data_IF_288960066004
#
_entry.id   IF_288960066004
#
_cell.length_a   1.000
_cell.length_b   1.000
_cell.length_c   1.000
_cell.angle_alpha   90.00
_cell.angle_beta   90.00
_cell.angle_gamma   90.00
#
_symmetry.space_group_name_H-M   'P 1'
#
loop_
_entity.id
_entity.type
_entity.pdbx_description
1 polymer ?
#
# COMPACT_ATOMS: atom_id res chain seq x y z
N UNK A 1 -25.95 -11.05 -9.42
CA UNK A 1 -24.51 -11.15 -8.95
C UNK A 1 -23.81 -12.29 -8.99
N UNK A 2 -23.14 -12.63 -10.21
CA UNK A 2 -22.44 -13.98 -10.71
C UNK A 2 -21.31 -14.21 -9.03
N UNK A 3 -21.37 -15.26 -8.41
CA UNK A 3 -20.30 -15.40 -7.63
C UNK A 3 -18.90 -15.82 -8.30
N UNK A 4 -18.26 -14.96 -8.17
CA UNK A 4 -16.80 -14.86 -8.42
C UNK A 4 -16.18 -16.46 -8.34
N UNK A 5 -15.96 -16.97 -9.70
CA UNK A 5 -14.98 -18.10 -9.37
C UNK A 5 -13.64 -17.37 -8.95
N UNK A 6 -13.21 -17.42 -7.65
CA UNK A 6 -12.26 -16.37 -7.25
C UNK A 6 -11.60 -18.07 -6.31
N UNK A 7 -11.00 -18.79 -6.12
CA UNK A 7 -10.16 -19.32 -5.32
C UNK A 7 -9.01 -18.75 -4.27
N UNK A 8 -9.22 -18.66 -3.14
CA UNK A 8 -8.48 -17.55 -2.34
C UNK A 8 -7.42 -18.47 -1.99
N UNK A 9 -5.77 -18.18 -1.45
CA UNK A 9 -5.18 -19.16 -1.05
C UNK A 9 -3.91 -18.35 -0.22
N UNK A 10 -3.32 -18.81 0.56
CA UNK A 10 -2.45 -18.01 1.78
C UNK A 10 -0.91 -18.95 1.21
N UNK A 11 0.19 -18.47 1.16
CA UNK A 11 1.22 -18.80 1.30
C UNK A 11 2.09 -19.44 2.36
N UNK A 12 2.73 -20.75 2.63
CA UNK A 12 2.90 -21.37 3.73
C UNK A 12 3.77 -20.87 4.24
N UNK A 13 4.48 -20.52 3.67
CA UNK A 13 6.42 -20.23 4.01
C UNK A 13 6.31 -19.21 5.31
N UNK A 14 7.69 -19.73 6.11
CA UNK A 14 7.31 -19.22 7.70
C UNK A 14 7.27 -17.55 7.79
N UNK A 15 7.99 -17.07 6.65
CA UNK A 15 7.94 -15.61 6.56
C UNK A 15 6.58 -14.90 6.15
N UNK A 16 5.67 -15.13 5.30
CA UNK A 16 4.43 -15.40 5.10
C UNK A 16 3.60 -14.79 6.42
N UNK A 17 3.50 -16.70 7.29
CA UNK A 17 2.92 -16.19 8.05
C UNK A 17 3.03 -15.46 9.80
N UNK A 18 4.51 -14.94 9.65
CA UNK A 18 5.18 -14.40 10.33
C UNK A 18 4.38 -13.07 9.81
N UNK A 19 4.50 -12.58 8.94
CA UNK A 19 3.52 -11.55 8.37
C UNK A 19 2.35 -11.37 8.35
N UNK A 20 1.88 -12.34 8.35
CA UNK A 20 0.70 -12.07 8.58
C UNK A 20 0.28 -12.24 10.29
N UNK A 21 0.75 -12.70 10.94
CA UNK A 21 0.80 -12.59 12.61
C UNK A 21 0.96 -11.23 13.05
N UNK A 22 2.02 -10.32 12.35
CA UNK A 22 2.37 -8.81 12.76
C UNK A 22 1.12 -8.19 12.17
N UNK A 23 0.73 -8.42 11.09
CA UNK A 23 -0.65 -7.80 10.41
C UNK A 23 -2.08 -7.85 11.44
N UNK A 24 -1.88 -8.97 11.85
CA UNK A 24 -3.22 -9.29 12.66
C UNK A 24 -2.86 -8.70 14.07
N UNK A 25 -1.69 -8.69 14.85
CA UNK A 25 -1.71 -7.44 16.13
C UNK A 25 -0.97 -6.38 15.34
N UNK A 26 -1.28 -5.64 14.39
CA UNK A 26 -0.82 -4.30 14.22
C UNK A 26 -2.37 -3.49 14.37
N UNK A 27 -2.03 -2.28 14.79
CA UNK A 27 -3.28 -1.05 14.94
C UNK A 27 -3.78 -0.36 13.09
N UNK A 28 -5.27 -0.78 13.16
CA UNK A 28 -5.59 -0.40 11.98
C UNK A 28 -5.22 1.38 11.86
N UNK A 29 -5.23 1.70 10.56
CA UNK A 29 -5.03 2.91 10.40
C UNK A 29 -6.72 3.31 9.45
N UNK A 30 -6.86 4.56 10.37
CA UNK A 30 -8.40 5.33 10.59
C UNK A 30 -8.89 4.90 9.58
N UNK A 31 -9.88 4.60 9.42
CA UNK A 31 -10.91 4.67 8.39
C UNK A 31 -10.85 3.51 7.02
N UNK A 32 -9.56 2.34 7.41
CA UNK A 32 -8.94 1.59 6.44
C UNK A 32 -8.47 0.66 6.81
N UNK A 33 -7.84 -0.63 5.81
CA UNK A 33 -7.78 -2.11 5.56
C UNK A 33 -6.18 -1.92 5.81
N UNK A 34 -5.54 -0.97 5.78
CA UNK A 34 -4.00 -0.86 6.24
C UNK A 34 -4.04 -0.86 7.70
N UNK A 35 -2.20 -1.27 8.16
CA UNK A 35 -2.07 -1.20 9.18
C UNK A 35 -1.11 -0.51 9.94
N UNK A 36 -0.73 -0.43 10.82
CA UNK A 36 0.80 0.40 11.48
C UNK A 36 1.28 -1.00 12.62
N UNK A 37 2.61 -1.46 12.46
CA UNK A 37 3.21 -1.99 13.49
C UNK A 37 3.53 -1.15 14.90
N UNK A 38 4.07 -1.79 15.61
CA UNK A 38 4.43 -1.17 16.92
C UNK A 38 5.68 -0.44 16.43
N UNK A 39 6.25 -0.71 15.97
CA UNK A 39 8.08 -0.28 15.51
C UNK A 39 7.62 1.09 14.47
N UNK A 40 6.28 1.35 13.83
CA UNK A 40 5.29 2.45 12.79
C UNK A 40 6.10 1.82 11.28
N UNK A 41 6.27 0.78 11.40
CA UNK A 41 5.89 -0.15 10.07
C UNK A 41 4.99 0.19 9.22
N UNK A 42 4.28 0.02 7.79
CA UNK A 42 2.90 -0.07 7.57
C UNK A 42 2.80 -1.59 6.82
N UNK A 43 1.75 -2.04 6.84
CA UNK A 43 1.34 -3.56 6.58
C UNK A 43 0.35 -3.10 5.29
N UNK A 44 0.48 -3.86 4.51
CA UNK A 44 -1.08 -3.87 3.71
C UNK A 44 -1.21 -5.04 3.30
N UNK A 45 -2.32 -5.90 3.53
CA UNK A 45 -2.82 -7.09 2.95
C UNK A 45 -3.04 -6.83 1.61
N UNK A 46 -2.22 -7.35 0.31
CA UNK A 46 -2.62 -7.15 -0.91
C UNK A 46 -3.55 -8.84 -1.21
N UNK A 47 -3.96 -8.78 -2.49
CA UNK A 47 -4.40 -10.22 -3.04
C UNK A 47 -3.44 -9.54 -4.91
N UNK A 48 -2.54 -10.93 -4.89
CA UNK A 48 -2.70 -11.40 -6.42
C UNK A 48 -3.38 -12.49 -7.09
N UNK A 49 -3.33 -11.59 -8.12
CA UNK A 49 -3.56 -12.66 -8.84
C UNK A 49 -3.04 -13.73 -9.98
N UNK A 50 -3.08 -14.94 -9.54
CA UNK A 50 -2.40 -16.07 -10.11
C UNK A 50 -2.95 -16.69 -11.66
N UNK A 51 -1.72 -17.12 -12.15
CA UNK A 51 -2.19 -18.03 -13.69
C UNK A 51 -2.84 -19.18 -12.95
N UNK A 52 -3.90 -20.24 -13.47
CA UNK A 52 -4.36 -21.45 -12.84
C UNK A 52 -3.12 -22.29 -13.60
N UNK A 53 -2.67 -23.05 -12.22
CA UNK A 53 -2.03 -24.32 -12.70
C UNK A 53 -0.17 -23.38 -11.83
N UNK A 54 -0.11 -22.33 -11.20
CA UNK A 54 1.16 -21.78 -11.15
C UNK A 54 1.16 -21.68 -9.42
N UNK A 55 0.17 -21.86 -9.07
CA UNK A 55 0.10 -22.37 -7.46
C UNK A 55 -0.37 -23.50 -7.13
N UNK A 56 0.70 -24.81 -6.13
CA UNK A 56 0.84 -25.97 -5.69
C UNK A 56 -0.06 -26.44 -4.31
N UNK A 57 -0.41 -27.34 -3.92
CA UNK A 57 -1.16 -27.56 -2.69
C UNK A 57 0.25 -27.70 -1.54
N UNK A 58 0.84 -27.73 -1.97
CA UNK A 58 2.32 -28.06 -0.90
C UNK A 58 3.09 -26.70 -0.55
N UNK A 59 3.07 -25.27 -1.15
CA UNK A 59 3.51 -23.87 -0.84
C UNK A 59 2.46 -23.08 -0.13
N UNK A 60 1.00 -23.59 -0.54
CA UNK A 60 -0.30 -22.70 -0.09
C UNK A 60 -1.03 -23.31 0.50
N UNK A 61 -1.95 -22.68 1.51
CA UNK A 61 -2.83 -23.14 2.20
C UNK A 61 -4.47 -22.49 1.29
N UNK A 62 -5.56 -23.03 1.78
CA UNK A 62 -6.80 -22.34 1.38
C UNK A 62 -7.27 -21.75 2.37
N UNK A 63 -7.74 -20.26 1.96
CA UNK A 63 -8.25 -19.62 2.55
C UNK A 63 -9.91 -19.77 2.75
N UNK A 64 -10.22 -20.77 2.07
CA UNK A 64 -11.96 -20.87 1.37
C UNK A 64 -12.06 -21.99 3.16
N UNK A 65 -12.76 -21.65 3.86
CA UNK A 65 -13.63 -22.62 5.05
C UNK A 65 -14.35 -23.26 4.25
N UNK A 66 -14.07 -24.29 4.53
CA UNK A 66 -15.36 -25.58 4.70
C UNK A 66 -14.99 -27.13 4.42
N UNK A 67 -15.81 -28.08 5.23
CA UNK A 67 -15.91 -29.22 5.59
C UNK A 67 -15.20 -30.73 4.87
N UNK A 68 -14.24 -29.89 3.77
CA UNK A 68 -13.14 -31.04 3.11
C UNK A 68 -11.88 -30.83 3.51
N UNK A 69 -11.21 -31.75 3.44
CA UNK A 69 -9.60 -31.78 3.88
C UNK A 69 -9.23 -30.87 2.51
N UNK A 70 -7.82 -29.93 3.12
CA UNK A 70 -7.51 -28.56 2.23
C UNK A 70 -7.04 -29.38 0.93
N UNK A 71 -6.65 -30.71 0.96
CA UNK A 71 -5.23 -30.91 -0.44
C UNK A 71 -6.66 -30.97 -1.45
N UNK A 72 -7.60 -31.39 -1.02
CA UNK A 72 -8.65 -31.84 -1.98
C UNK A 72 -9.30 -31.10 -2.63
N UNK A 73 -9.50 -30.12 -1.89
CA UNK A 73 -10.35 -28.98 -1.81
C UNK A 73 -9.00 -27.51 -3.16
N UNK A 74 -8.01 -27.46 -2.38
CA UNK A 74 -7.07 -27.28 -2.88
C UNK A 74 -7.06 -27.37 -4.72
N UNK A 75 -6.59 -28.92 -5.05
CA UNK A 75 -6.38 -29.44 -6.30
C UNK A 75 -7.55 -29.23 -7.14
N UNK A 76 -8.92 -29.01 -6.96
CA UNK A 76 -10.10 -29.06 -7.39
C UNK A 76 -10.56 -27.46 -7.50
N UNK A 77 -10.00 -26.18 -6.85
CA UNK A 77 -10.04 -25.20 -6.77
C UNK A 77 -9.10 -24.53 -7.85
N UNK A 78 -7.78 -24.79 -7.45
CA UNK A 78 -6.76 -24.56 -8.38
C UNK A 78 -7.00 -25.37 -9.99
N UNK A 79 -7.80 -26.03 -10.60
CA UNK A 79 -8.37 -26.35 -11.44
C UNK A 79 -9.28 -25.76 -12.15
N UNK A 80 -9.95 -25.35 -11.20
CA UNK A 80 -11.51 -24.83 -11.77
C UNK A 80 -12.01 -23.49 -12.34
N UNK A 81 -10.89 -22.61 -10.93
CA UNK A 81 -11.11 -21.49 -10.55
C UNK A 81 -9.85 -20.64 -11.30
N UNK A 82 -9.74 -19.49 -11.22
CA UNK A 82 -9.06 -18.32 -10.96
C UNK A 82 -8.63 -18.49 -9.42
N UNK A 83 -7.12 -17.93 -9.48
CA UNK A 83 -6.65 -18.31 -7.76
C UNK A 83 -5.88 -16.82 -7.82
N UNK A 84 -6.00 -16.08 -6.44
CA UNK A 84 -5.89 -15.25 -5.75
C UNK A 84 -5.31 -15.67 -4.44
N UNK A 85 -3.93 -14.89 -4.26
CA UNK A 85 -2.93 -15.29 -3.00
C UNK A 85 -3.09 -13.63 -2.41
N UNK A 86 -2.95 -14.36 -0.96
CA UNK A 86 -2.63 -13.27 -0.30
C UNK A 86 -1.59 -13.26 0.52
N UNK A 87 -0.93 -11.27 -0.13
CA UNK A 87 0.63 -11.08 0.29
C UNK A 87 -0.23 -10.18 1.65
N UNK A 88 0.89 -10.03 2.84
CA UNK A 88 1.01 -9.06 3.31
C UNK A 88 2.66 -8.68 2.79
N UNK A 89 2.13 -7.07 2.73
CA UNK A 89 3.40 -6.30 2.32
C UNK A 89 3.68 -5.62 3.14
N UNK A 90 4.99 -4.99 3.96
CA UNK A 90 5.35 -4.58 4.78
C UNK A 90 6.27 -3.19 4.02
N UNK A 91 6.30 -2.33 4.37
CA UNK A 91 6.84 -0.81 4.09
C UNK A 91 7.22 -0.03 5.26
N UNK A 92 8.95 0.08 5.57
CA UNK A 92 9.55 0.60 6.55
C UNK A 92 9.52 2.17 6.79
N UNK A 93 8.50 2.22 6.17
CA UNK A 93 8.01 4.08 6.02
C UNK A 93 7.15 4.41 5.20
N UNK A 94 6.23 5.59 5.62
CA UNK A 94 4.95 6.32 4.78
C UNK A 94 5.35 6.82 4.15
N UNK A 95 6.23 7.44 3.18
CA UNK A 95 6.76 8.12 1.93
C UNK A 95 6.94 6.77 0.89
N UNK A 96 7.64 5.95 1.63
CA UNK A 96 7.41 4.38 0.80
C UNK A 96 6.04 3.93 0.26
N UNK A 97 5.32 3.55 1.43
CA UNK A 97 3.56 3.10 1.24
C UNK A 97 3.04 4.31 0.31
N UNK A 98 2.85 5.28 0.73
CA UNK A 98 2.22 6.88 -0.31
C UNK A 98 2.97 6.09 -2.24
N UNK A 99 3.87 5.87 -1.92
CA UNK A 99 4.51 5.82 -3.42
C UNK A 99 4.29 4.56 -3.97
N UNK A 100 4.20 3.40 -2.67
CA UNK A 100 3.94 2.43 -3.39
C UNK A 100 1.93 2.36 -4.03
N UNK A 101 1.34 3.36 -2.90
CA UNK A 101 -0.35 3.05 -3.14
C UNK A 101 -0.21 4.00 -4.76
N UNK A 102 0.59 5.05 -4.96
CA UNK A 102 0.38 5.76 -6.42
C UNK A 102 0.65 4.91 -7.05
N UNK A 103 1.90 3.98 -7.32
CA UNK A 103 2.01 3.26 -8.55
C UNK A 103 1.10 2.46 -8.64
N UNK A 104 0.09 1.96 -7.66
CA UNK A 104 -0.83 0.48 -7.66
C UNK A 104 -2.03 1.29 -8.65
N UNK A 105 -2.42 2.56 -7.98
CA UNK A 105 -3.17 3.83 -8.96
C UNK A 105 -2.96 3.84 -10.42
N UNK A 106 -1.89 4.08 -10.51
CA UNK A 106 -1.41 4.22 -11.40
C UNK A 106 -1.21 3.41 -12.71
N UNK A 107 -0.97 1.53 -12.33
CA UNK A 107 -1.03 1.50 -12.41
C UNK A 107 -2.66 0.86 -13.03
N UNK A 108 -3.36 0.63 -12.19
CA UNK A 108 -5.05 0.73 -12.78
C UNK A 108 -5.63 1.72 -13.99
N UNK A 109 -5.44 2.75 -13.89
CA UNK A 109 -5.57 4.13 -14.74
C UNK A 109 -5.29 3.28 -16.54
N UNK A 110 -3.76 2.84 -16.54
CA UNK A 110 -3.50 2.13 -17.72
C UNK A 110 -4.37 0.59 -18.06
N UNK A 111 -4.69 -0.28 -17.21
CA UNK A 111 -5.19 -1.44 -17.20
C UNK A 111 -6.94 -0.96 -17.65
N UNK A 112 -7.57 0.23 -17.06
CA UNK A 112 -8.45 0.40 -17.37
C UNK A 112 -8.52 1.19 -18.92
N UNK A 113 -7.64 1.88 -18.87
CA UNK A 113 -7.19 2.15 -20.91
C UNK A 113 -7.21 1.09 -21.57
N UNK A 114 -6.37 -0.24 -21.22
CA UNK A 114 -6.41 -1.33 -21.93
C UNK A 114 -8.04 -1.90 -21.53
N UNK A 115 -8.58 -2.19 -20.93
CA UNK A 115 -9.93 -2.48 -21.27
C UNK A 115 -10.75 -1.60 -21.73
N UNK A 116 -10.99 -0.41 -22.22
CA UNK A 116 -11.66 0.71 -22.93
C UNK A 116 -11.17 0.42 -24.56
N UNK A 117 -10.15 0.47 -25.03
CA UNK A 117 -9.84 0.14 -26.00
C UNK A 117 -10.51 -0.93 -26.82
N UNK A 118 -10.48 -2.16 -25.98
CA UNK A 118 -11.11 -3.52 -26.61
C UNK A 118 -12.40 -3.31 -26.50
N UNK A 119 -12.78 -2.66 -25.54
CA UNK A 119 -14.31 -2.29 -25.79
C UNK A 119 -14.82 -1.22 -26.73
N UNK A 120 -13.74 -0.66 -27.29
CA UNK A 120 -14.17 0.08 -28.22
C UNK A 120 -13.59 -0.57 -29.63
N UNK A 121 -12.52 -1.18 -29.78
CA UNK A 121 -12.32 -1.75 -30.61
C UNK A 121 -13.42 -3.21 -31.05
N UNK A 122 -13.96 -3.92 -30.28
CA UNK A 122 -14.95 -4.84 -30.58
C UNK A 122 -16.20 -4.44 -30.87
N UNK A 123 -16.86 -3.17 -30.13
CA UNK A 123 -17.79 -2.66 -30.73
C UNK A 123 -18.15 -2.16 -31.89
N UNK A 124 -16.23 -1.15 -32.41
CA UNK A 124 -16.59 -0.94 -34.21
C UNK A 124 -16.56 -2.47 -34.90
N UNK A 125 -15.84 -3.19 -34.33
CA UNK A 125 -15.98 -4.94 -35.17
C UNK A 125 -17.39 -5.31 -35.38
N UNK A 126 -17.88 -5.64 -34.56
CA UNK A 126 -18.85 -5.90 -34.73
C UNK A 126 -20.34 -5.17 -35.42
N UNK A 127 -20.26 -3.65 -35.41
CA UNK A 127 -21.18 -3.10 -36.32
C UNK A 127 -20.35 -2.93 -37.74
N UNK A 128 -18.99 -2.86 -38.22
CA UNK A 128 -18.48 -2.87 -39.21
C UNK A 128 -19.00 -4.73 -39.66
N UNK A 129 -18.80 -5.40 -39.33
CA UNK A 129 -19.41 -7.03 -39.94
C UNK A 129 -21.00 -6.91 -40.36
N UNK A 130 -22.16 -6.08 -39.06
CA UNK A 130 -23.22 -6.35 -39.34
C UNK A 130 -23.99 -5.43 -40.40
N UNK A 131 -22.98 -4.30 -40.54
CA UNK A 131 -23.36 -3.20 -42.02
C UNK A 131 -23.03 -3.79 -43.36
N UNK A 132 -21.68 -4.55 -43.07
CA UNK A 132 -20.63 -5.00 -44.54
C UNK A 132 -21.13 -6.64 -45.05
N UNK A 133 -22.11 -7.58 -44.17
CA UNK A 133 -21.98 -8.65 -44.02
C UNK A 133 -20.68 -9.37 -44.61
N UNK A 134 -20.32 -9.61 -43.41
CA UNK A 134 -19.13 -10.70 -43.25
C UNK A 134 -18.16 -11.77 -44.59
N UNK A 135 -19.60 -12.06 -45.69
CA UNK A 135 -19.17 -13.08 -46.62
C UNK A 135 -18.58 -12.06 -47.76
N UNK A 136 -19.45 -10.63 -47.69
CA UNK A 136 -18.98 -9.60 -48.99
C UNK A 136 -18.02 -8.94 -48.62
N UNK A 137 -17.17 -8.91 -47.59
CA UNK A 137 -15.77 -8.46 -47.15
C UNK A 137 -14.52 -8.80 -47.51
N UNK A 138 -13.78 -8.50 -48.54
CA UNK A 138 -12.31 -9.49 -49.01
C UNK A 138 -11.52 -9.67 -47.93
N UNK A 139 -11.23 -10.85 -47.68
CA UNK A 139 -9.92 -11.02 -47.22
C UNK A 139 -8.97 -10.30 -46.42
N UNK A 140 -8.39 -9.35 -47.55
CA UNK A 140 -7.16 -8.58 -47.43
C UNK A 140 -7.69 -7.20 -46.94
N UNK A 141 -8.94 -6.73 -46.80
CA UNK A 141 -9.41 -6.18 -45.67
C UNK A 141 -9.61 -6.44 -44.64
N UNK A 142 -10.14 -7.93 -44.35
CA UNK A 142 -10.16 -8.31 -42.84
C UNK A 142 -8.89 -8.25 -42.44
N UNK A 143 -7.63 -8.82 -42.82
CA UNK A 143 -6.33 -8.80 -42.71
C UNK A 143 -6.05 -7.77 -41.90
N UNK A 144 -6.22 -6.66 -42.95
CA UNK A 144 -5.98 -5.24 -42.20
C UNK A 144 -6.29 -4.59 -41.52
N UNK A 145 -7.86 -5.07 -41.23
CA UNK A 145 -8.41 -5.15 -39.59
C UNK A 145 -7.71 -5.68 -38.49
N UNK A 146 -7.22 -6.98 -38.75
CA UNK A 146 -6.88 -7.65 -37.72
C UNK A 146 -5.30 -7.64 -37.29
N UNK A 147 -4.73 -6.70 -38.62
CA UNK A 147 -3.11 -6.18 -38.00
C UNK A 147 -3.23 -4.16 -37.56
N UNK A 148 -4.62 -3.78 -37.95
CA UNK A 148 -5.11 -2.56 -37.42
C UNK A 148 -5.30 -2.77 -35.65
N UNK A 149 -5.53 -4.48 -35.16
CA UNK A 149 -6.59 -4.36 -34.35
C UNK A 149 -5.01 -4.90 -33.08
N UNK A 150 -4.08 -5.83 -33.71
CA UNK A 150 -3.02 -5.44 -32.95
C UNK A 150 -2.09 -4.93 -32.59
N UNK A 151 -1.93 -3.84 -33.64
CA UNK A 151 -1.30 -2.40 -33.48
C UNK A 151 -2.20 -1.60 -32.45
N UNK A 152 -3.44 -1.43 -32.41
CA UNK A 152 -4.08 -0.67 -31.33
C UNK A 152 -3.78 -1.19 -30.41
N UNK A 153 -3.80 -3.10 -29.84
CA UNK A 153 -3.61 -4.08 -28.65
C UNK A 153 -2.02 -3.59 -28.08
N UNK A 154 -1.20 -3.40 -29.01
CA UNK A 154 0.02 -2.91 -28.77
C UNK A 154 0.79 -1.68 -28.08
N UNK A 155 0.11 -0.83 -28.74
CA UNK A 155 -0.16 0.82 -28.20
C UNK A 155 -0.34 0.44 -26.84
N UNK A 156 -1.02 -0.05 -26.00
CA UNK A 156 -2.04 -0.20 -24.52
C UNK A 156 -1.17 -1.20 -24.12
N UNK A 157 -0.41 -1.65 -24.74
CA UNK A 157 0.49 -2.66 -24.25
C UNK A 157 0.20 -3.75 -23.75
N UNK A 158 -1.09 -4.25 -24.72
CA UNK A 158 -1.52 -5.43 -24.84
C UNK A 158 -0.95 -6.21 -26.01
N UNK A 159 0.53 -6.71 -25.90
CA UNK A 159 1.37 -7.68 -26.63
C UNK A 159 1.25 -9.31 -25.98
N UNK A 160 0.69 -10.35 -27.31
CA UNK A 160 1.10 -11.24 -26.33
C UNK A 160 1.92 -11.83 -25.86
N UNK A 161 2.96 -11.61 -26.46
CA UNK A 161 3.95 -11.96 -25.95
C UNK A 161 4.81 -12.11 -24.58
N UNK A 162 4.37 -10.47 -24.26
CA UNK A 162 4.84 -9.96 -22.65
C UNK A 162 4.00 -9.80 -21.84
N UNK A 163 1.94 -10.27 -21.76
CA UNK A 163 1.63 -10.43 -20.73
C UNK A 163 0.97 -11.89 -20.69
N UNK A 164 1.26 -11.37 -19.37
CA UNK A 164 1.75 -12.72 -18.37
C UNK A 164 0.01 -12.96 -17.72
N UNK A 165 -0.90 -11.56 -17.56
CA UNK A 165 -2.01 -12.24 -17.44
C UNK A 165 -2.92 -12.85 -17.72
N UNK A 166 -3.66 -13.85 -17.43
CA UNK A 166 -4.88 -15.04 -18.68
C UNK A 166 -5.99 -14.34 -19.07
N UNK A 167 -6.53 -13.39 -17.99
CA UNK A 167 -7.60 -12.85 -18.41
C UNK A 167 -7.36 -11.69 -19.51
N UNK A 168 -6.40 -11.03 -19.37
CA UNK A 168 -5.47 -10.34 -20.71
C UNK A 168 -5.14 -10.97 -21.77
N UNK A 169 -4.83 -12.52 -22.45
CA UNK A 169 -4.27 -12.66 -22.80
C UNK A 169 -5.87 -13.52 -23.79
N UNK A 170 -6.69 -14.04 -22.71
CA UNK A 170 -7.96 -14.45 -23.38
C UNK A 170 -8.67 -12.96 -23.96
N UNK A 171 -8.68 -12.07 -23.38
CA UNK A 171 -9.26 -10.06 -23.95
C UNK A 171 -8.22 -10.33 -25.41
N UNK A 172 -7.30 -10.46 -25.56
CA UNK A 172 -6.55 -10.30 -26.64
C UNK A 172 -6.65 -11.20 -27.90
N UNK A 173 -6.46 -12.73 -27.47
CA UNK A 173 -7.28 -13.89 -28.40
C UNK A 173 -8.33 -13.30 -28.93
N UNK A 174 -9.45 -13.38 -28.17
CA UNK A 174 -10.68 -13.55 -28.59
C UNK A 174 -11.02 -12.35 -29.63
N UNK A 175 -10.31 -10.96 -29.35
CA UNK A 175 -10.26 -9.51 -29.74
C UNK A 175 -10.10 -9.60 -31.39
N UNK A 176 -8.61 -10.14 -31.30
CA UNK A 176 -7.67 -10.55 -32.47
C UNK A 176 -8.62 -11.78 -33.57
N UNK A 177 -8.81 -12.72 -32.75
CA UNK A 177 -9.50 -13.49 -33.63
C UNK A 177 -10.97 -13.74 -34.35
N UNK A 178 -11.84 -12.17 -33.22
CA UNK A 178 -13.15 -11.92 -33.68
C UNK A 178 -12.59 -11.19 -35.24
N UNK A 179 -11.49 -10.17 -35.11
CA UNK A 179 -11.20 -9.01 -36.21
C UNK A 179 -11.16 -10.03 -37.47
N UNK A 180 -10.47 -11.13 -37.86
CA UNK A 180 -10.33 -12.00 -39.16
C UNK A 180 -11.29 -12.21 -39.53
N UNK A 181 -12.53 -12.94 -38.80
CA UNK A 181 -13.99 -13.47 -38.71
C UNK A 181 -13.68 -14.82 -39.94
N UNK A 182 -12.65 -15.57 -39.22
CA UNK A 182 -12.58 -16.61 -39.86
C UNK A 182 -12.94 -17.75 -38.32
N UNK A 183 -13.42 -19.26 -38.97
CA UNK A 183 -13.03 -20.26 -37.97
C UNK A 183 -12.36 -20.67 -37.99
N UNK A 184 -11.67 -22.40 -37.01
CA UNK A 184 -10.23 -22.89 -36.55
C UNK A 184 -10.24 -23.79 -38.19
N UNK A 185 -11.04 -23.58 -38.69
CA UNK A 185 -10.96 -24.49 -40.43
C UNK A 185 -11.22 -23.35 -41.42
N UNK A 186 -10.52 -21.76 -41.20
CA UNK A 186 -10.25 -21.20 -41.96
C UNK A 186 -11.52 -20.57 -42.95
N UNK A 187 -12.94 -21.23 -42.66
CA UNK A 187 -14.23 -20.94 -43.44
C UNK A 187 -14.50 -19.62 -42.73
N UNK A 188 -15.70 -18.44 -43.56
CA UNK A 188 -15.79 -17.85 -42.95
C UNK A 188 -17.36 -17.96 -41.74
N UNK A 189 -17.15 -17.22 -40.76
CA UNK A 189 -18.37 -17.73 -39.57
C UNK A 189 -18.44 -16.45 -38.95
N UNK A 190 -19.91 -15.96 -39.02
CA UNK A 190 -20.15 -15.07 -38.52
C UNK A 190 -20.45 -15.16 -37.22
N UNK A 191 -21.27 -16.20 -36.74
CA UNK A 191 -21.61 -16.38 -35.98
C UNK A 191 -20.56 -16.82 -34.12
N UNK A 192 -19.12 -17.38 -35.11
CA UNK A 192 -17.76 -17.26 -34.29
C UNK A 192 -17.28 -16.36 -34.19
N UNK A 193 -17.15 -15.15 -34.96
CA UNK A 193 -17.11 -13.93 -35.05
C UNK A 193 -17.54 -13.08 -34.23
N UNK A 194 -18.73 -13.57 -34.35
CA UNK A 194 -19.63 -12.21 -32.99
C UNK A 194 -19.30 -13.19 -31.67
N UNK A 195 -19.43 -14.41 -31.65
CA UNK A 195 -19.10 -15.09 -30.06
C UNK A 195 -17.74 -14.66 -29.81
N UNK A 196 -16.60 -14.57 -30.46
CA UNK A 196 -15.30 -14.19 -29.76
C UNK A 196 -15.59 -12.66 -29.78
N UNK A 197 -15.54 -11.90 -30.40
CA UNK A 197 -16.02 -10.01 -30.19
C UNK A 197 -17.07 -10.00 -28.57
N UNK A 198 -18.12 -10.74 -28.81
CA UNK A 198 -18.84 -10.99 -27.29
C UNK A 198 -17.90 -10.99 -25.71
N UNK A 199 -17.24 -12.64 -26.54
CA UNK A 199 -16.05 -12.86 -25.54
C UNK A 199 -15.46 -11.97 -24.77
N UNK A 200 -14.63 -11.20 -25.84
CA UNK A 200 -13.45 -10.31 -25.59
C UNK A 200 -14.46 -9.04 -24.64
N UNK A 201 -15.40 -8.30 -25.01
CA UNK A 201 -15.95 -7.48 -24.21
C UNK A 201 -16.72 -7.95 -23.21
N UNK A 202 -17.12 -9.18 -22.67
CA UNK A 202 -17.55 -9.37 -21.81
C UNK A 202 -16.53 -9.24 -20.63
N UNK A 203 -15.38 -9.69 -21.34
CA UNK A 203 -14.08 -10.00 -19.95
C UNK A 203 -13.40 -8.46 -19.74
N UNK A 204 -13.17 -7.68 -20.88
CA UNK A 204 -12.82 -6.42 -20.65
C UNK A 204 -13.93 -5.41 -19.88
N UNK A 205 -15.05 -5.83 -19.56
CA UNK A 205 -16.25 -5.00 -19.03
C UNK A 205 -15.99 -5.48 -17.74
N UNK A 206 -15.95 -7.28 -17.43
CA UNK A 206 -15.59 -7.36 -15.94
C UNK A 206 -14.02 -6.97 -15.50
N UNK A 207 -13.26 -6.67 -16.19
CA UNK A 207 -11.62 -6.15 -16.16
C UNK A 207 -11.89 -5.09 -15.39
N UNK A 208 -12.98 -4.16 -16.23
CA UNK A 208 -12.87 -2.48 -15.98
C UNK A 208 -13.79 -2.46 -14.43
N UNK A 209 -14.92 -3.31 -14.50
CA UNK A 209 -15.47 -3.15 -12.71
C UNK A 209 -14.21 -3.91 -11.92
N UNK A 210 -13.67 -4.89 -12.03
CA UNK A 210 -12.87 -5.23 -10.96
C UNK A 210 -11.71 -4.49 -10.69
N UNK A 211 -11.04 -3.58 -11.58
CA UNK A 211 -10.28 -2.14 -11.22
C UNK A 211 -11.01 -1.31 -10.62
N UNK A 212 -12.15 -0.58 -11.03
CA UNK A 212 -12.50 0.64 -11.01
C UNK A 212 -13.32 0.02 -9.22
N UNK A 213 -14.10 -1.37 -8.79
CA UNK A 213 -14.71 -1.45 -8.31
C UNK A 213 -13.71 -2.59 -6.80
N UNK A 214 -12.96 -2.82 -6.98
CA UNK A 214 -12.00 -4.19 -5.75
C UNK A 214 -11.04 -2.97 -5.81
N UNK A 215 -10.04 -2.70 -6.74
CA UNK A 215 -8.36 -2.18 -6.68
C UNK A 215 -8.77 -0.47 -6.18
N UNK A 216 -8.98 0.19 -7.10
CA UNK A 216 -9.50 1.61 -6.35
C UNK A 216 -9.70 1.94 -5.36
N UNK A 217 -10.88 1.38 -5.40
CA UNK A 217 -11.75 1.80 -3.98
C UNK A 217 -11.18 1.21 -3.22
N UNK A 218 -10.42 0.17 -3.02
CA UNK A 218 -9.49 -0.06 -2.14
C UNK A 218 -8.51 0.72 -1.47
N UNK A 219 -7.79 1.19 -2.96
CA UNK A 219 -6.48 1.90 -2.51
C UNK A 219 -6.31 3.47 -2.65
N UNK A 220 -7.56 3.83 -2.70
CA UNK A 220 -7.76 5.44 -2.85
C UNK A 220 -7.96 5.58 -1.46
N UNK A 221 -8.77 5.01 -0.97
CA UNK A 221 -8.52 5.67 1.17
C UNK A 221 -7.14 5.27 2.08
N UNK A 222 -6.88 4.24 1.56
CA UNK A 222 -5.48 3.41 1.70
C UNK A 222 -4.69 4.82 1.69
N UNK A 223 -4.28 5.21 0.43
CA UNK A 223 -2.78 6.63 -0.23
C UNK A 223 -3.74 7.75 0.97
N UNK A 224 -4.69 8.35 0.90
CA UNK A 224 -5.14 9.29 1.82
C UNK A 224 -4.97 9.26 3.21
N UNK A 225 -5.49 8.15 3.50
CA UNK A 225 -4.81 7.61 5.10
C UNK A 225 -3.56 7.69 5.67
N UNK A 226 -2.97 7.22 4.81
CA UNK A 226 -1.11 7.49 4.41
C UNK A 226 -0.81 9.16 4.31
N UNK A 227 -1.34 9.74 3.39
CA UNK A 227 -1.06 11.13 3.61
C UNK A 227 -1.66 11.69 5.02
N UNK A 228 -2.69 11.71 5.42
CA UNK A 228 -3.04 12.02 6.50
C UNK A 228 -2.03 11.72 7.82
N UNK A 229 -1.88 10.46 8.19
CA UNK A 229 -1.00 10.20 9.33
C UNK A 229 0.56 10.54 8.94
N UNK A 230 0.84 11.06 7.57
CA UNK A 230 2.19 11.77 7.83
C UNK A 230 2.56 13.15 8.40
N UNK A 231 0.79 14.09 7.66
CA UNK A 231 0.98 15.11 7.90
C UNK A 231 0.52 15.39 9.51
N UNK A 232 -0.53 14.70 10.15
CA UNK A 232 -0.67 14.57 11.43
C UNK A 232 0.51 14.51 12.57
N UNK A 233 1.54 13.33 11.85
CA UNK A 233 2.92 13.27 12.42
C UNK A 233 4.00 14.27 12.41
N UNK A 234 3.44 15.24 11.29
CA UNK A 234 4.60 15.87 11.46
C UNK A 234 4.34 17.56 11.99
N UNK A 235 2.93 17.78 11.84
CA UNK A 235 2.55 18.40 12.87
C UNK A 235 2.74 18.83 14.16
N UNK A 236 2.20 17.41 14.75
CA UNK A 236 2.81 16.99 16.33
C UNK A 236 3.90 17.25 16.93
N UNK A 237 4.48 16.76 15.64
CA UNK A 237 6.07 16.89 15.97
C UNK A 237 6.87 18.60 16.02
N UNK A 238 6.06 18.94 15.01
CA UNK A 238 6.40 20.42 14.91
C UNK A 238 5.94 21.38 16.33
N UNK A 239 4.45 20.90 16.30
CA UNK A 239 4.16 21.47 17.65
C UNK A 239 4.56 21.30 18.87
N UNK A 240 5.11 20.31 19.30
CA UNK A 240 5.96 20.04 20.48
C UNK A 240 7.24 20.83 20.58
N UNK A 241 7.53 20.59 19.39
CA UNK A 241 8.90 21.17 18.82
C UNK A 241 9.05 22.84 19.72
N UNK A 242 8.04 23.43 18.92
CA UNK A 242 7.48 24.87 19.41
C UNK A 242 7.26 25.14 20.30
N UNK A 243 6.51 24.44 21.12
CA UNK A 243 6.40 24.28 22.38
C UNK A 243 7.23 24.40 23.81
N UNK A 244 8.05 23.37 23.36
CA UNK A 244 9.36 23.44 24.15
C UNK A 244 9.90 24.63 23.68
N UNK A 245 10.32 25.00 22.94
CA UNK A 245 11.17 26.30 22.41
C UNK A 245 10.74 27.53 23.21
N UNK A 246 9.39 27.23 22.96
CA UNK A 246 8.48 28.96 23.37
C UNK A 246 8.15 29.02 24.78
N UNK A 247 7.83 27.79 25.60
CA UNK A 247 7.53 27.65 27.05
C UNK A 247 8.00 27.18 28.12
N UNK A 248 9.07 25.97 27.31
CA UNK A 248 10.40 24.93 28.27
C UNK A 248 11.01 25.95 28.76
N UNK A 249 11.84 26.11 27.24
CA UNK A 249 13.04 26.50 27.45
C UNK A 249 13.31 28.53 28.11
N UNK A 250 12.74 29.13 28.33
CA UNK A 250 12.74 30.89 28.94
C UNK A 250 12.47 30.72 30.54
N UNK A 251 12.25 29.19 31.33
CA UNK A 251 11.88 29.21 32.21
C UNK A 251 13.18 29.66 33.07
N UNK A 252 12.88 30.54 33.79
CA UNK A 252 14.02 31.12 34.50
C UNK A 252 14.49 30.36 35.91
N UNK A 253 13.98 29.43 36.12
CA UNK A 253 14.79 28.36 36.70
C UNK A 253 15.75 26.85 35.76
N UNK A 254 15.81 26.84 35.07
CA UNK A 254 16.98 26.55 34.24
C UNK A 254 17.84 27.39 33.60
N UNK A 255 17.72 28.75 33.87
CA UNK A 255 18.77 29.25 33.37
C UNK A 255 19.19 29.57 34.91
N UNK A 256 18.83 29.82 36.03
CA UNK A 256 19.35 29.83 37.45
C UNK A 256 18.63 28.62 37.95
N UNK A 257 19.52 28.25 38.33
CA UNK A 257 18.92 26.42 39.41
C UNK A 257 18.78 26.91 40.71
N UNK A 258 20.14 27.80 41.03
CA UNK A 258 19.87 28.55 42.96
C UNK A 258 18.44 28.73 43.36
N UNK A 259 17.58 29.40 42.63
CA UNK A 259 16.67 30.42 43.33
C UNK A 259 14.84 29.65 41.84
N UNK A 260 14.79 28.21 42.59
CA UNK A 260 13.68 28.57 41.98
C UNK A 260 12.22 28.56 42.15
N UNK A 261 11.18 28.89 41.07
CA UNK A 261 9.76 29.26 41.45
C UNK A 261 9.20 27.84 41.51
N UNK A 262 9.27 26.82 42.68
CA UNK A 262 8.20 25.51 42.59
C UNK A 262 6.77 25.93 41.87
N UNK A 263 5.91 26.95 42.11
CA UNK A 263 4.74 26.90 41.42
C UNK A 263 4.86 26.78 39.79
N UNK A 264 5.98 27.55 38.56
CA UNK A 264 6.47 27.28 37.61
C UNK A 264 6.67 25.71 37.43
N UNK A 265 7.14 25.52 38.39
CA UNK A 265 7.79 24.06 37.70
C UNK A 265 6.63 23.39 38.29
N UNK A 266 5.31 23.21 38.84
CA UNK A 266 4.51 22.58 38.72
C UNK A 266 4.13 22.28 37.47
N UNK A 267 3.56 23.30 36.68
CA UNK A 267 2.91 23.80 35.58
C UNK A 267 3.96 23.16 34.33
N UNK A 268 5.05 23.23 34.39
CA UNK A 268 5.93 23.02 33.62
C UNK A 268 5.77 21.27 33.43
N UNK A 269 5.69 20.88 34.57
CA UNK A 269 5.63 19.27 35.09
C UNK A 269 3.97 18.34 34.05
N UNK A 270 3.54 19.44 33.72
CA UNK A 270 1.84 19.37 33.35
C UNK A 270 2.03 19.20 32.16
N UNK A 271 3.15 20.50 31.72
CA UNK A 271 2.81 20.52 30.06
C UNK A 271 4.29 19.42 29.31
N UNK A 272 5.03 18.93 30.05
CA UNK A 272 5.51 18.05 29.94
C UNK A 272 5.06 16.59 29.65
N UNK A 273 3.69 16.44 30.70
CA UNK A 273 2.92 14.90 30.04
C UNK A 273 1.95 15.09 28.88
N UNK A 274 1.47 16.70 29.10
CA UNK A 274 0.70 17.02 27.85
C UNK A 274 1.63 16.49 26.68
N UNK A 275 2.69 16.86 26.35
CA UNK A 275 3.65 16.99 24.95
C UNK A 275 3.97 15.53 24.59
N UNK A 276 4.55 14.53 25.96
CA UNK A 276 4.59 13.23 25.99
C UNK A 276 3.43 12.83 25.54
N UNK A 277 2.37 12.64 26.22
CA UNK A 277 1.29 12.38 25.55
C UNK A 277 0.94 12.60 23.89
N UNK A 278 1.35 13.78 23.69
CA UNK A 278 0.99 14.12 22.41
C UNK A 278 1.83 12.84 21.23
N UNK A 279 3.08 13.10 21.61
CA UNK A 279 3.90 11.97 21.17
C UNK A 279 4.11 10.86 20.18
N UNK A 280 2.88 10.13 21.49
CA UNK A 280 2.88 9.00 21.14
C UNK A 280 1.29 8.77 20.23
N UNK A 281 0.94 9.53 19.95
CA UNK A 281 0.32 9.72 18.72
C UNK A 281 0.96 9.72 17.52
N UNK A 282 1.74 9.64 17.33
CA UNK A 282 3.29 9.73 16.51
C UNK A 282 3.25 8.30 15.72
N UNK A 283 2.01 7.82 14.93
CA UNK A 283 1.94 6.41 14.77
C UNK A 283 2.92 6.11 13.87
N UNK A 284 3.93 6.36 12.86
CA UNK A 284 4.53 6.12 11.20
C UNK A 284 6.01 6.15 11.24
N UNK A 285 6.69 5.32 10.66
CA UNK A 285 7.72 5.91 10.45
C UNK A 285 7.79 6.60 9.34
N UNK A 286 8.75 7.58 9.11
CA UNK A 286 10.26 7.41 9.58
C UNK A 286 10.01 8.64 11.43
N UNK A 287 8.94 8.78 11.46
CA UNK A 287 8.40 9.93 12.70
C UNK A 287 8.32 9.47 14.14
N UNK A 288 7.81 7.87 14.01
CA UNK A 288 8.07 7.53 15.39
C UNK A 288 9.42 7.26 15.86
N UNK A 289 10.03 6.83 15.81
CA UNK A 289 11.28 6.88 16.25
C UNK A 289 11.95 7.72 17.19
N UNK A 290 11.52 9.11 16.04
CA UNK A 290 12.50 10.63 16.53
C UNK A 290 11.15 11.09 17.75
N UNK A 291 9.57 10.21 17.78
CA UNK A 291 9.01 11.24 18.51
C UNK A 291 9.32 10.04 19.79
N UNK A 292 9.41 9.37 19.71
CA UNK A 292 9.68 7.95 21.04
C UNK A 292 10.77 8.68 21.81
N UNK A 293 12.16 9.25 20.66
CA UNK A 293 13.27 9.68 21.61
C UNK A 293 12.75 10.86 22.51
N UNK A 294 12.35 11.93 21.72
CA UNK A 294 11.82 13.12 22.07
C UNK A 294 10.83 12.91 23.88
N UNK A 295 10.14 12.19 23.60
CA UNK A 295 9.06 11.49 24.79
C UNK A 295 9.90 11.22 25.97
N UNK A 296 10.99 10.34 25.36
CA UNK A 296 12.03 9.66 26.16
C UNK A 296 13.08 11.02 27.56
N UNK A 297 13.41 12.33 26.43
CA UNK A 297 13.69 13.42 26.64
C UNK A 297 12.55 13.87 27.72
N UNK A 298 11.40 14.39 27.10
CA UNK A 298 10.52 14.65 28.00
C UNK A 298 10.26 13.85 29.53
N UNK A 299 9.81 12.84 29.43
CA UNK A 299 9.93 12.03 30.82
C UNK A 299 11.28 12.10 31.51
N UNK A 300 12.11 11.84 30.88
CA UNK A 300 13.81 12.32 31.72
C UNK A 300 13.66 13.26 33.02
N UNK A 301 13.30 14.61 31.79
CA UNK A 301 13.14 15.86 32.54
C UNK A 301 11.72 16.04 33.70
N UNK A 302 10.98 15.38 32.84
CA UNK A 302 9.74 15.50 34.30
C UNK A 302 10.43 14.81 35.63
N UNK A 303 11.06 13.44 35.59
CA UNK A 303 11.51 13.01 36.56
C UNK A 303 12.44 13.84 37.49
N UNK A 304 13.69 14.55 36.30
CA UNK A 304 14.32 15.20 37.63
C UNK A 304 13.84 16.70 37.82
N UNK A 305 12.61 17.00 37.35
CA UNK A 305 11.93 17.95 38.16
C UNK A 305 11.27 17.69 38.96
N UNK A 306 10.78 16.52 39.26
CA UNK A 306 9.96 16.08 40.20
C UNK A 306 10.85 15.94 41.40
N UNK A 307 12.11 15.24 41.37
CA UNK A 307 12.83 15.20 42.68
C UNK A 307 13.17 16.83 43.71
N UNK A 308 12.78 18.51 42.85
CA UNK A 308 12.63 19.59 43.29
C UNK A 308 13.92 19.52 44.43
N UNK A 309 15.26 19.37 43.96
CA UNK A 309 16.37 19.62 44.25
C UNK A 309 17.27 20.35 43.36
N UNK A 310 18.04 21.79 43.85
CA UNK A 310 19.39 22.44 43.00
C UNK A 310 19.98 21.32 42.41
N UNK A 311 20.42 20.48 43.11
CA UNK A 311 20.99 18.83 42.21
C UNK A 311 20.42 18.77 40.85
N UNK A 312 19.46 18.49 41.08
CA UNK A 312 18.53 17.74 39.94
C UNK A 312 18.58 19.00 38.82
N UNK A 313 18.29 20.59 38.78
CA UNK A 313 18.07 21.53 38.28
C UNK A 313 19.11 21.80 37.26
N UNK A 314 20.69 21.34 37.99
CA UNK A 314 21.75 21.67 38.23
C UNK A 314 22.18 20.91 36.33
N UNK A 315 22.01 19.18 37.03
CA UNK A 315 22.00 18.32 36.07
C UNK A 315 21.21 18.44 35.04
N UNK A 316 19.92 19.11 34.70
CA UNK A 316 18.87 20.08 33.77
C UNK A 316 19.57 20.68 32.63
N UNK A 317 20.38 21.28 33.55
CA UNK A 317 20.92 22.84 32.51
C UNK A 317 22.45 21.92 32.12
N UNK A 318 23.41 21.31 32.68
CA UNK A 318 24.51 20.66 32.09
C UNK A 318 24.37 19.91 31.31
N UNK A 319 23.28 18.73 31.05
CA UNK A 319 22.98 17.94 30.07
C UNK A 319 22.51 18.40 28.83
N UNK A 320 22.51 20.09 28.98
CA UNK A 320 21.75 20.38 27.38
C UNK A 320 20.30 20.01 26.74
N UNK A 321 19.10 19.42 28.09
CA UNK A 321 18.08 19.26 27.79
C UNK A 321 17.34 20.03 26.38
N UNK A 322 17.45 20.68 26.74
CA UNK A 322 16.69 21.91 25.81
C UNK A 322 17.52 21.50 23.83
N UNK A 323 18.97 21.52 24.24
CA UNK A 323 19.74 20.75 22.91
C UNK A 323 19.56 19.14 22.31
N UNK A 324 19.03 18.20 23.38
CA UNK A 324 18.93 17.24 22.89
C UNK A 324 17.28 17.59 22.41
N UNK A 325 16.39 17.72 22.88
CA UNK A 325 14.89 18.23 22.37
C UNK A 325 15.03 18.59 21.25
N UNK A 326 15.84 19.52 21.19
CA UNK A 326 15.67 20.68 20.16
C UNK A 326 16.19 19.71 18.93
N UNK A 327 17.43 18.99 18.49
CA UNK A 327 18.35 18.33 18.02
C UNK A 327 17.33 17.38 17.68
N UNK A 328 16.40 16.66 18.53
CA UNK A 328 15.68 15.59 18.07
C UNK A 328 14.43 15.75 17.56
N UNK A 329 14.01 17.00 17.58
CA UNK A 329 12.54 17.52 17.09
C UNK A 329 12.89 18.68 15.93
N UNK A 330 13.84 19.27 15.70
CA UNK A 330 14.44 19.73 14.29
C UNK A 330 14.36 19.15 13.24
N UNK A 331 13.11 18.95 12.69
CA UNK A 331 12.79 18.76 11.82
C UNK A 331 13.76 19.34 10.21
N UNK A 332 14.54 18.90 10.06
CA UNK A 332 15.31 19.07 8.75
C UNK A 332 14.14 18.86 7.67
N UNK A 333 14.09 19.66 6.92
CA UNK A 333 13.00 19.53 5.47
C UNK A 333 13.83 18.25 5.15
N UNK A 334 14.75 17.43 4.83
CA UNK A 334 15.20 16.45 4.50
C UNK A 334 14.88 15.02 5.25
N UNK A 335 14.27 14.63 5.54
CA UNK A 335 13.84 13.28 6.23
C UNK A 335 14.41 12.21 5.51
N UNK A 336 15.08 12.55 4.28
CA UNK A 336 15.32 11.47 3.41
C UNK A 336 16.44 10.86 3.73
N UNK A 337 17.61 11.50 4.26
CA UNK A 337 18.41 11.11 4.98
C UNK A 337 19.12 10.77 6.43
N UNK A 338 18.54 11.78 7.54
CA UNK A 338 18.66 11.61 9.30
C UNK A 338 18.02 10.18 9.09
N UNK A 339 17.20 9.22 8.66
CA UNK A 339 17.25 8.27 9.27
C UNK A 339 18.13 7.62 9.38
N UNK A 340 19.00 7.45 7.83
CA UNK A 340 20.24 6.68 7.74
C UNK A 340 21.19 7.34 9.28
N UNK A 341 21.61 8.15 9.09
CA UNK A 341 22.29 9.01 10.61
C UNK A 341 21.92 7.86 11.44
N UNK A 342 20.83 8.57 12.41
CA UNK A 342 20.24 7.72 13.26
C UNK A 342 20.74 6.69 13.95
N UNK A 343 20.52 5.64 12.79
CA UNK A 343 20.46 4.02 12.29
C UNK A 343 22.43 3.74 12.20
N UNK A 344 23.39 4.86 12.86
CA UNK A 344 24.66 4.99 12.64
C UNK A 344 24.91 5.39 14.26
N UNK A 345 24.68 6.48 14.59
CA UNK A 345 24.60 6.93 16.05
C UNK A 345 23.57 6.18 16.98
N UNK A 346 22.74 4.94 16.58
CA UNK A 346 22.41 4.11 18.24
C UNK A 346 23.26 3.10 18.16
N UNK A 347 24.09 2.63 17.45
CA UNK A 347 25.51 2.16 18.12
C UNK A 347 26.58 3.05 19.09
N UNK A 348 26.05 4.01 19.14
CA UNK A 348 26.90 4.82 20.81
C UNK A 348 26.09 4.47 21.87
N UNK A 349 25.01 3.93 22.22
CA UNK A 349 24.74 4.06 23.66
C UNK A 349 24.17 2.16 23.67
N UNK A 350 25.09 1.43 23.59
CA UNK A 350 25.01 0.47 24.55
C UNK A 350 25.56 0.64 26.18
N UNK A 351 24.75 0.94 27.19
CA UNK A 351 24.67 0.46 28.35
C UNK A 351 23.71 1.83 29.06
N UNK A 352 22.46 0.99 29.05
CA UNK A 352 22.41 0.75 30.66
C UNK A 352 21.98 -1.05 30.80
N UNK A 353 22.09 -1.34 32.24
CA UNK A 353 21.91 -2.91 32.48
C UNK A 353 20.77 -2.85 33.52
N UNK A 354 19.75 -3.56 32.95
CA UNK A 354 18.87 -3.69 34.22
C UNK A 354 17.22 -3.86 33.74
#
# INVERSE_FOLDING_TARGET
>A
MGKEDKYFVERRNVSSQEKLKRFMKAEPLYGTAARVGADGNILIMRWREGKRGTINSEDYSSLTKRQRPDSAQMRQGLKSKSVSSSEVVEFDNVEAAIRSVCYILEGQQHEERQAEVILQRTRYLIDFFQEHELSKVPLEQRRALQEETIAMLSDVGLDPESVELEVKMLMIFWTVKGSLGQDTRNRDNEMITEQALRAAQRRARQRKQAVLGNITLKYTPIGGAFALARTTARETMFEVGDEVDRRLLPNVYLDNPEIPVWKDIDHTIKKIDALSEMLEDVLVMPYRPIALMGKGYLEQTKFLLERRTSAALSELHERGFVQGIRQTMSLDPEIGDFGRTLLKNAYVYPENPS
#
